data_IF_774036774418
#
_entry.id   IF_774036774418
#
_cell.length_a   1.000
_cell.length_b   1.000
_cell.length_c   1.000
_cell.angle_alpha   90.00
_cell.angle_beta   90.00
_cell.angle_gamma   90.00
#
_symmetry.space_group_name_H-M   'P 1'
#
loop_
_entity.id
_entity.type
_entity.pdbx_description
1 polymer ?
#
# COMPACT_ATOMS: atom_id res chain seq x y z
N UNK A 1 15.92 13.74 -8.20
CA UNK A 1 14.12 14.19 -7.66
C UNK A 1 13.05 13.43 -7.23
N UNK A 2 12.70 13.80 -6.40
CA UNK A 2 11.35 12.87 -5.84
C UNK A 2 10.34 12.66 -7.04
N UNK A 3 9.89 11.54 -7.23
CA UNK A 3 8.70 11.24 -8.05
C UNK A 3 7.27 11.09 -7.72
N UNK A 4 6.91 12.38 -7.47
CA UNK A 4 5.60 12.40 -6.83
C UNK A 4 4.40 11.58 -7.22
N UNK A 5 4.69 11.19 -8.30
CA UNK A 5 3.53 10.01 -8.85
C UNK A 5 4.40 8.98 -8.94
N UNK A 6 3.85 7.67 -8.83
CA UNK A 6 4.06 6.22 -9.21
C UNK A 6 3.01 5.24 -10.18
N UNK A 7 3.74 4.77 -11.38
CA UNK A 7 2.69 3.53 -12.05
C UNK A 7 2.93 2.46 -11.10
N UNK A 8 2.00 1.93 -10.58
CA UNK A 8 2.24 0.39 -9.57
C UNK A 8 0.98 -0.55 -10.72
N UNK A 9 1.55 -1.90 -10.48
CA UNK A 9 1.27 -2.94 -10.59
C UNK A 9 -0.22 -3.44 -9.97
N UNK A 10 -1.11 -3.51 -10.40
CA UNK A 10 -2.05 -4.71 -9.95
C UNK A 10 -1.50 -6.30 -9.81
N UNK A 11 -1.16 -7.22 -8.81
CA UNK A 11 -0.68 -8.78 -8.74
C UNK A 11 -1.53 -9.32 -8.24
N UNK A 12 -1.82 -11.00 -8.60
CA UNK A 12 -2.69 -11.86 -7.37
C UNK A 12 -1.90 -12.41 -6.41
N UNK A 13 -2.59 -12.34 -5.30
CA UNK A 13 -2.50 -13.14 -4.32
C UNK A 13 -2.96 -14.32 -3.85
N UNK A 14 -2.80 -15.44 -3.20
CA UNK A 14 -3.55 -16.36 -2.38
C UNK A 14 -4.01 -15.60 -1.20
N UNK A 15 -5.56 -15.91 -1.34
CA UNK A 15 -6.32 -15.19 -0.34
C UNK A 15 -6.35 -16.23 1.04
N UNK A 16 -6.09 -17.60 1.06
CA UNK A 16 -5.40 -17.96 2.31
C UNK A 16 -4.06 -18.69 1.94
N UNK A 17 -3.32 -19.58 3.10
CA UNK A 17 -2.23 -20.32 3.11
C UNK A 17 -2.44 -21.60 1.97
N UNK A 18 -4.03 -21.70 2.16
CA UNK A 18 -4.04 -22.73 0.76
C UNK A 18 -4.78 -23.06 0.22
N UNK A 19 -5.40 -21.53 -0.45
CA UNK A 19 -6.83 -21.23 -0.91
C UNK A 19 -6.26 -21.24 -2.50
N UNK A 20 -6.95 -22.08 -3.59
CA UNK A 20 -6.83 -22.00 -5.06
C UNK A 20 -7.08 -20.16 -5.83
N UNK A 21 -8.00 -19.64 -4.60
CA UNK A 21 -8.36 -18.28 -5.55
C UNK A 21 -7.55 -17.43 -4.79
N UNK A 22 -7.39 -16.84 -6.16
CA UNK A 22 -6.77 -15.47 -6.50
C UNK A 22 -7.63 -14.11 -6.21
N UNK A 23 -6.38 -13.22 -5.39
CA UNK A 23 -7.17 -12.10 -4.94
C UNK A 23 -6.32 -10.14 -5.22
N UNK A 24 -7.00 -9.13 -6.03
CA UNK A 24 -5.75 -8.63 -6.35
C UNK A 24 -4.80 -8.20 -5.09
N UNK A 25 -3.71 -7.55 -5.38
CA UNK A 25 -2.79 -6.99 -4.51
C UNK A 25 -2.08 -6.01 -4.92
N UNK A 26 -1.70 -4.94 -4.74
CA UNK A 26 -0.78 -3.56 -4.55
C UNK A 26 -0.28 -4.15 -3.78
N UNK A 27 1.55 -3.57 -3.75
CA UNK A 27 2.88 -3.33 -3.53
C UNK A 27 3.20 -1.81 -3.27
N UNK A 28 3.14 -1.82 -2.02
CA UNK A 28 4.17 -0.31 -1.89
C UNK A 28 4.70 -0.59 -1.32
N UNK A 29 5.95 -0.43 -2.02
CA UNK A 29 7.01 -0.64 -1.30
C UNK A 29 8.53 0.12 -1.86
N UNK A 30 9.84 0.21 -1.43
CA UNK A 30 11.16 0.70 -2.02
C UNK A 30 11.04 2.02 -0.81
N UNK A 31 12.57 2.20 -1.56
CA UNK A 31 13.20 3.44 -0.52
C UNK A 31 12.57 4.53 -0.41
N UNK A 32 11.25 4.82 -1.13
CA UNK A 32 10.42 6.08 -1.22
C UNK A 32 9.77 6.11 -0.20
N UNK A 33 8.83 5.38 0.16
CA UNK A 33 8.01 4.90 1.38
C UNK A 33 9.04 5.48 2.49
N UNK A 34 10.34 5.20 2.62
CA UNK A 34 11.35 5.81 3.99
C UNK A 34 11.57 7.04 3.42
N UNK A 35 11.58 8.07 2.45
CA UNK A 35 12.55 9.02 2.17
C UNK A 35 10.66 9.80 2.15
N UNK A 36 9.58 9.49 1.89
CA UNK A 36 7.87 9.80 2.52
C UNK A 36 7.92 10.04 4.26
N UNK A 37 9.09 9.31 4.98
CA UNK A 37 8.63 9.16 5.98
C UNK A 37 7.82 7.93 6.93
N UNK A 38 7.68 6.87 6.30
CA UNK A 38 7.01 5.87 6.78
C UNK A 38 8.14 4.94 6.60
N UNK A 39 7.81 4.58 7.89
CA UNK A 39 9.01 3.40 8.70
C UNK A 39 8.34 2.00 9.08
N UNK A 40 9.11 0.81 9.17
CA UNK A 40 8.06 -0.50 9.85
C UNK A 40 7.70 -0.08 11.25
N UNK A 41 6.46 -0.65 10.99
CA UNK A 41 5.64 -0.49 12.66
C UNK A 41 4.94 0.74 12.51
N UNK A 42 5.53 1.98 11.28
CA UNK A 42 4.01 3.35 11.61
C UNK A 42 2.59 2.57 11.25
N UNK A 43 1.56 3.00 11.63
CA UNK A 43 0.22 2.76 11.61
C UNK A 43 -0.38 3.69 10.09
N UNK A 44 -0.80 3.10 9.44
CA UNK A 44 -1.72 3.71 8.40
C UNK A 44 -2.95 3.72 8.03
N UNK A 45 -3.55 4.51 7.96
CA UNK A 45 -4.78 4.63 7.82
C UNK A 45 -5.16 4.36 6.14
N UNK A 46 -5.95 3.75 5.90
CA UNK A 46 -6.25 3.37 4.50
C UNK A 46 -8.13 3.21 3.98
N UNK A 47 -8.03 4.37 3.43
CA UNK A 47 -9.85 4.58 3.03
C UNK A 47 -10.10 4.24 1.84
N UNK A 48 -10.82 3.46 1.35
CA UNK A 48 -11.37 2.98 -0.05
C UNK A 48 -13.06 3.91 -0.50
N UNK A 49 -13.03 4.45 -1.32
CA UNK A 49 -13.75 5.11 -1.89
C UNK A 49 -14.45 5.07 -3.42
N UNK A 50 -15.61 4.34 -3.76
CA UNK A 50 -15.63 4.30 -4.93
C UNK A 50 -14.44 3.69 -5.50
N UNK A 51 -14.02 3.98 -6.54
CA UNK A 51 -12.38 3.82 -7.21
C UNK A 51 -10.99 4.25 -6.93
N UNK A 52 -11.26 4.90 -5.65
CA UNK A 52 -10.06 5.64 -5.13
C UNK A 52 -9.51 4.81 -3.85
N UNK A 53 -8.28 4.93 -3.49
CA UNK A 53 -7.79 4.37 -2.59
C UNK A 53 -6.85 5.77 -1.73
N UNK A 54 -7.46 6.21 -0.55
CA UNK A 54 -6.40 7.11 0.02
C UNK A 54 -5.85 6.99 1.08
N UNK A 55 -4.51 6.48 1.29
CA UNK A 55 -3.57 6.41 2.41
C UNK A 55 -2.67 7.35 3.20
N UNK A 56 -3.16 7.36 4.63
CA UNK A 56 -2.54 8.35 5.54
C UNK A 56 -1.78 7.76 6.55
N UNK A 57 -0.64 8.23 6.59
CA UNK A 57 0.27 8.06 7.90
C UNK A 57 -0.80 8.17 9.03
N UNK A 58 -0.84 7.78 10.33
CA UNK A 58 -1.58 7.64 11.45
C UNK A 58 -0.49 8.73 12.36
N UNK A 59 -0.98 9.47 12.71
CA UNK A 59 -0.12 10.28 13.34
C UNK A 59 -0.77 10.42 14.92
N UNK A 60 0.35 9.84 15.82
CA UNK A 60 -0.26 9.41 16.76
C UNK A 60 0.12 10.61 17.58
N UNK A 61 -0.92 11.25 18.38
CA UNK A 61 -0.99 12.36 19.43
C UNK A 61 0.33 12.33 20.82
#
# INVERSE_FOLDING_TARGET
MYKSKRSLKVYEAPLSLNSKQQIPKIQLQGQWLEALGYHVGDKIDVQSTNDTIIINKVKTK
#
